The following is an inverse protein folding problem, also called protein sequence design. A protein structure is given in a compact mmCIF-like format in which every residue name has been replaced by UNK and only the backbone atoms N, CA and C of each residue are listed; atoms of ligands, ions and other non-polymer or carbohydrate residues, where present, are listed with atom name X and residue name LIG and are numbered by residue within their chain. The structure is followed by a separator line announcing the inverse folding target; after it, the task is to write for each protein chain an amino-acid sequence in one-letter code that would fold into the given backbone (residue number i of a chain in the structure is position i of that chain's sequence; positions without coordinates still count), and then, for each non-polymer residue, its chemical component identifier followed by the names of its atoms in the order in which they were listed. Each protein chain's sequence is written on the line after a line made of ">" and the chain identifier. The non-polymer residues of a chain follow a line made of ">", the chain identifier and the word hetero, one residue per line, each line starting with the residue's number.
data_IF_671888532478
#
_entry.id   IF_671888532478
#
_cell.length_a   1.000
_cell.length_b   1.000
_cell.length_c   1.000
_cell.angle_alpha   90.00
_cell.angle_beta   90.00
_cell.angle_gamma   90.00
#
_symmetry.space_group_name_H-M   'P 1'
#
loop_
_entity.id
_entity.type
_entity.pdbx_description
1 polymer ?
#
# COMPACT_ATOMS: atom_id res chain seq x y z
N UNK A 1 16.83 9.99 6.21
CA UNK A 1 15.40 10.21 6.18
C UNK A 1 14.46 10.49 7.89
N UNK A 2 15.25 11.04 8.91
CA UNK A 2 15.00 11.24 10.07
C UNK A 2 14.34 12.65 10.42
N UNK A 3 14.66 13.70 9.50
CA UNK A 3 14.37 15.05 9.57
C UNK A 3 13.03 14.68 9.15
N UNK A 4 11.81 14.16 8.16
CA UNK A 4 11.17 14.12 7.85
C UNK A 4 9.81 13.00 7.87
N UNK A 5 8.95 13.46 8.35
CA UNK A 5 8.37 11.87 8.36
C UNK A 5 7.38 11.58 7.24
N UNK A 6 8.38 10.89 6.46
CA UNK A 6 8.05 10.11 5.44
C UNK A 6 7.25 9.04 6.00
N UNK A 7 6.47 8.59 4.64
CA UNK A 7 5.16 7.93 4.74
C UNK A 7 5.11 6.73 3.89
N UNK A 8 5.54 7.26 2.39
CA UNK A 8 5.51 6.61 1.54
C UNK A 8 6.54 6.52 0.41
N UNK A 9 7.62 5.76 -0.46
CA UNK A 9 8.10 6.63 -1.25
C UNK A 9 8.86 5.72 -1.69
N UNK A 10 9.61 5.59 -3.30
CA UNK A 10 9.41 4.68 -4.22
C UNK A 10 11.29 5.05 -4.42
N UNK A 11 12.06 4.39 -4.78
CA UNK A 11 13.08 4.70 -5.78
C UNK A 11 13.27 4.01 -7.09
N UNK A 12 13.94 4.66 -8.10
CA UNK A 12 13.60 4.22 -9.27
C UNK A 12 14.82 3.71 -10.00
N UNK A 13 14.28 2.65 -10.68
CA UNK A 13 15.95 1.83 -11.41
C UNK A 13 15.85 1.71 -12.69
N UNK A 14 16.29 1.13 -13.35
CA UNK A 14 16.07 0.23 -14.73
C UNK A 14 16.89 -0.90 -14.91
N UNK A 15 16.68 -1.13 -15.93
CA UNK A 15 17.16 -2.82 -16.37
C UNK A 15 16.16 -3.75 -16.59
N UNK A 16 15.35 -3.27 -15.88
CA UNK A 16 14.00 -4.09 -15.83
C UNK A 16 12.43 -3.29 -16.03
N UNK A 17 11.45 -4.40 -16.18
CA UNK A 17 10.24 -3.43 -15.84
C UNK A 17 9.35 -3.78 -15.15
N UNK A 18 9.24 -3.76 -13.64
CA UNK A 18 8.36 -4.07 -12.71
C UNK A 18 8.29 -3.35 -10.90
N UNK A 19 7.44 -3.89 -10.90
CA UNK A 19 7.69 -3.38 -9.31
C UNK A 19 8.32 -4.02 -8.28
N UNK A 20 8.95 -4.01 -7.45
CA UNK A 20 9.85 -4.73 -6.57
C UNK A 20 9.14 -4.57 -5.09
N UNK A 21 8.47 -4.98 -4.15
CA UNK A 21 8.32 -4.82 -2.57
C UNK A 21 8.78 -5.27 -1.45
N UNK A 22 9.45 -5.18 -0.25
CA UNK A 22 10.42 -5.57 0.37
C UNK A 22 8.97 -6.93 0.83
N UNK A 23 10.09 -7.91 1.56
CA UNK A 23 11.45 -7.40 1.74
C UNK A 23 12.33 -7.97 0.44
N UNK A 24 13.88 -7.12 0.25
CA UNK A 24 14.49 -7.46 -0.39
C UNK A 24 15.58 -8.84 -0.21
N UNK A 25 15.94 -8.93 1.03
CA UNK A 25 16.46 -9.73 1.72
C UNK A 25 15.93 -11.22 1.91
N UNK A 26 16.46 -12.32 1.21
CA UNK A 26 16.15 -13.43 1.49
C UNK A 26 16.52 -14.10 2.71
N UNK A 27 15.95 -13.77 3.44
CA UNK A 27 15.87 -14.97 4.83
C UNK A 27 15.78 -16.53 4.96
N UNK A 28 16.62 -17.01 4.97
CA UNK A 28 15.58 -18.41 5.33
C UNK A 28 14.82 -18.25 6.57
N UNK A 29 13.77 -18.97 6.48
CA UNK A 29 12.88 -18.75 7.44
C UNK A 29 13.07 -19.42 8.81
N UNK A 30 13.47 -18.32 9.76
CA UNK A 30 13.58 -19.32 11.24
C UNK A 30 12.09 -20.05 11.41
N UNK A 31 12.14 -21.17 11.66
CA UNK A 31 10.52 -21.95 11.99
C UNK A 31 9.76 -21.06 12.39
N UNK A 32 8.28 -20.22 11.88
CA UNK A 32 7.71 -19.90 11.91
C UNK A 32 7.13 -18.67 11.51
N UNK A 33 8.84 -17.98 10.98
CA UNK A 33 8.63 -16.80 10.33
C UNK A 33 7.85 -16.43 9.29
N UNK A 34 7.80 -15.85 8.33
CA UNK A 34 6.65 -15.34 7.33
C UNK A 34 8.05 -14.95 6.37
N UNK A 35 8.10 -15.22 5.13
CA UNK A 35 9.12 -14.38 4.11
C UNK A 35 8.51 -13.27 3.92
N UNK A 36 7.24 -12.79 4.09
CA UNK A 36 6.18 -11.65 3.78
C UNK A 36 6.74 -10.55 4.68
N UNK A 37 6.89 -9.50 4.92
CA UNK A 37 6.35 -8.04 5.64
C UNK A 37 4.79 -8.45 5.93
N UNK A 38 4.50 -8.09 7.73
CA UNK A 38 3.75 -7.80 8.66
C UNK A 38 2.68 -6.92 7.64
N UNK A 39 3.17 -5.86 6.40
CA UNK A 39 2.06 -5.40 5.77
C UNK A 39 2.30 -5.55 4.36
N UNK A 40 2.69 -6.83 4.31
CA UNK A 40 2.66 -7.37 3.29
C UNK A 40 1.57 -7.27 1.92
N UNK A 41 0.19 -7.13 2.33
CA UNK A 41 -1.08 -6.82 1.54
C UNK A 41 -1.13 -5.10 1.25
N UNK A 42 -0.66 -4.52 2.15
CA UNK A 42 -0.50 -3.04 1.21
C UNK A 42 0.91 -3.24 0.74
N UNK A 43 1.63 -3.34 0.84
CA UNK A 43 3.01 -3.18 -0.16
C UNK A 43 2.45 -4.23 -1.50
N UNK A 44 1.91 -4.70 -1.58
CA UNK A 44 1.27 -5.80 -2.66
C UNK A 44 0.51 -4.55 -3.32
N UNK A 45 -1.02 -3.65 -2.61
CA UNK A 45 -1.87 -2.53 -2.96
C UNK A 45 -0.93 -1.63 -3.95
N UNK A 46 0.31 -0.96 -3.04
CA UNK A 46 0.84 -0.27 -3.49
C UNK A 46 1.33 -0.14 -5.06
N UNK A 47 2.51 -1.44 -4.89
CA UNK A 47 3.05 -2.05 -6.36
C UNK A 47 2.30 -2.68 -7.21
N UNK A 48 1.08 -2.61 -7.31
CA UNK A 48 -0.34 -2.97 -8.07
C UNK A 48 -0.78 -1.43 -8.24
N UNK A 49 -0.64 -0.71 -7.79
CA UNK A 49 -1.70 0.61 -8.46
C UNK A 49 -0.33 1.49 -8.92
N UNK A 50 0.66 1.19 -9.06
CA UNK A 50 1.66 1.75 -9.70
C UNK A 50 1.51 0.73 -11.34
N UNK A 51 1.98 -0.19 -10.96
CA UNK A 51 2.01 -1.25 -11.93
C UNK A 51 0.67 -1.28 -13.44
N UNK A 52 -0.51 -1.33 -12.07
CA UNK A 52 -1.51 -1.53 -13.23
C UNK A 52 -2.18 -0.09 -14.02
N UNK A 53 -1.44 1.34 -13.51
CA UNK A 53 -1.63 2.52 -14.06
C UNK A 53 -0.51 2.64 -14.92
N UNK A 54 0.71 1.93 -15.14
CA UNK A 54 1.73 1.92 -15.80
C UNK A 54 1.19 1.22 -17.27
N UNK A 55 1.51 2.44 -18.58
CA UNK A 55 0.72 1.86 -20.33
C UNK A 55 1.64 0.35 -20.36
N UNK A 56 2.65 0.29 -20.02
CA UNK A 56 3.18 -1.10 -20.45
C UNK A 56 4.04 -2.28 -19.54
N UNK A 57 3.35 -2.20 -18.19
CA UNK A 57 3.86 -2.73 -17.29
C UNK A 57 3.02 -4.14 -17.15
N UNK A 58 1.59 -4.02 -16.80
CA UNK A 58 1.00 -5.20 -16.75
C UNK A 58 0.55 -5.87 -18.17
N UNK A 59 1.40 -5.41 -18.86
CA UNK A 59 1.25 -6.60 -20.10
C UNK A 59 1.65 -7.90 -20.64
N UNK A 60 0.68 -8.47 -20.09
CA UNK A 60 1.37 -10.15 -20.00
C UNK A 60 1.50 -10.99 -20.69
N UNK A 61 1.62 -10.08 -22.17
CA UNK A 61 2.04 -10.82 -23.34
C UNK A 61 3.75 -10.31 -23.94
N UNK A 62 4.06 -9.31 -22.84
CA UNK A 62 5.98 -9.16 -22.70
C UNK A 62 6.76 -9.47 -21.65
N UNK A 63 7.40 -10.83 -21.83
CA UNK A 63 8.83 -11.43 -20.96
C UNK A 63 9.06 -10.37 -20.33
N UNK A 64 10.16 -11.08 -19.30
CA UNK A 64 11.08 -9.64 -18.60
C UNK A 64 11.85 -9.60 -19.83
N UNK A 65 12.68 -8.49 -19.19
CA UNK A 65 13.67 -7.46 -20.40
C UNK A 65 14.78 -8.78 -20.53
N UNK A 66 15.45 -8.98 -19.65
CA UNK A 66 16.71 -9.84 -19.99
C UNK A 66 16.26 -11.33 -19.59
N UNK A 67 15.29 -11.73 -18.72
CA UNK A 67 15.14 -12.94 -17.24
C UNK A 67 13.71 -13.33 -17.92
N UNK A 68 13.38 -14.45 -17.48
CA UNK A 68 12.22 -15.05 -17.81
C UNK A 68 11.49 -13.89 -16.79
N UNK A 69 9.90 -13.88 -17.44
CA UNK A 69 8.96 -12.42 -16.66
C UNK A 69 8.39 -13.92 -15.14
N UNK A 70 9.31 -12.96 -14.34
CA UNK A 70 8.79 -13.19 -12.72
C UNK A 70 7.99 -12.96 -11.90
N UNK A 71 7.25 -11.90 -12.91
CA UNK A 71 5.67 -11.35 -11.89
C UNK A 71 4.59 -11.73 -12.17
N UNK A 72 4.89 -13.11 -13.75
CA UNK A 72 3.30 -13.74 -14.35
C UNK A 72 2.15 -12.61 -14.46
N UNK A 73 3.05 -11.95 -15.17
CA UNK A 73 2.20 -10.74 -16.15
C UNK A 73 1.36 -9.50 -15.15
N UNK A 74 1.55 -9.52 -13.90
CA UNK A 74 0.69 -8.27 -12.78
C UNK A 74 2.03 -7.60 -12.68
N UNK A 75 3.48 -7.50 -13.08
CA UNK A 75 4.28 -6.24 -13.00
C UNK A 75 4.51 -5.97 -11.82
N UNK A 76 4.35 -6.76 -10.87
CA UNK A 76 5.26 -6.84 -9.58
C UNK A 76 6.00 -7.82 -8.89
N UNK A 77 6.68 -8.22 -8.13
CA UNK A 77 7.68 -9.12 -7.29
C UNK A 77 8.01 -9.15 -6.04
N UNK A 78 8.12 -9.66 -5.25
CA UNK A 78 8.58 -9.77 -3.97
C UNK A 78 10.24 -9.60 -4.09
N UNK A 79 10.84 -8.86 -3.80
CA UNK A 79 12.47 -8.65 -3.44
C UNK A 79 13.17 -9.62 -3.70
N UNK A 80 13.08 -10.37 -2.39
CA UNK A 80 13.36 -11.52 -2.00
C UNK A 80 13.49 -12.57 -3.02
N UNK A 81 12.29 -12.50 -3.42
CA UNK A 81 12.00 -13.89 -4.45
C UNK A 81 12.70 -13.55 -6.09
N UNK A 82 12.79 -12.33 -6.55
CA UNK A 82 13.51 -11.92 -7.39
C UNK A 82 15.09 -12.11 -7.88
N UNK A 83 15.11 -11.18 -6.90
CA UNK A 83 17.17 -11.06 -6.48
C UNK A 83 17.23 -10.46 -5.53
N UNK A 84 17.44 -11.40 -4.28
CA UNK A 84 17.81 -11.34 -3.01
C UNK A 84 18.88 -10.05 -2.85
N UNK A 85 18.39 -9.21 -1.91
CA UNK A 85 20.10 -8.49 -1.92
C UNK A 85 19.76 -7.97 -0.34
N UNK A 86 20.69 -8.23 1.01
CA UNK A 86 21.20 -7.83 1.82
C UNK A 86 21.81 -6.14 1.85
N UNK A 87 21.26 -5.56 2.45
CA UNK A 87 20.95 -4.19 3.05
C UNK A 87 20.65 -3.04 1.95
N UNK A 88 19.61 -3.28 1.35
CA UNK A 88 18.61 -2.35 0.21
C UNK A 88 17.84 -1.35 1.46
N UNK A 89 17.97 -0.14 0.09
CA UNK A 89 17.80 1.03 1.20
C UNK A 89 16.01 0.39 1.00
N UNK A 90 15.04 0.29 0.79
CA UNK A 90 13.57 -0.58 1.02
C UNK A 90 13.29 -1.04 2.56
N UNK A 91 14.22 -2.18 2.31
CA UNK A 91 14.43 -2.77 3.75
C UNK A 91 14.69 -1.92 4.68
N UNK A 92 15.78 -1.11 4.98
CA UNK A 92 16.23 0.12 5.74
C UNK A 92 14.91 0.76 6.05
N UNK A 93 14.26 1.31 5.24
CA UNK A 93 13.41 2.23 5.28
C UNK A 93 12.05 1.43 5.85
N UNK A 94 11.33 0.75 5.85
CA UNK A 94 10.76 -0.52 6.51
C UNK A 94 11.20 -0.60 8.18
N UNK A 95 12.11 -0.82 8.15
CA UNK A 95 12.65 -1.31 9.24
C UNK A 95 12.67 -0.38 10.19
N UNK A 96 13.52 0.29 10.12
CA UNK A 96 14.11 1.77 10.98
C UNK A 96 13.61 3.16 11.03
N UNK A 97 11.93 3.25 9.87
CA UNK A 97 11.21 4.46 9.94
C UNK A 97 10.04 3.94 9.31
N UNK A 98 8.84 5.24 9.43
CA UNK A 98 7.76 4.50 8.72
C UNK A 98 7.29 4.62 7.76
N UNK A 99 8.59 4.96 6.93
CA UNK A 99 8.21 4.98 5.20
C UNK A 99 8.24 3.65 4.52
N UNK A 100 6.95 3.44 4.41
CA UNK A 100 6.90 2.37 3.14
C UNK A 100 7.40 2.74 1.92
N UNK A 101 8.05 1.67 1.28
CA UNK A 101 9.45 2.27 0.10
C UNK A 101 9.14 1.04 -0.81
N UNK A 102 8.76 1.42 -2.23
CA UNK A 102 9.20 0.04 -2.89
C UNK A 102 10.27 0.16 -3.92
N UNK A 103 10.70 -0.17 -4.64
CA UNK A 103 11.89 -0.38 -5.83
C UNK A 103 11.02 -0.74 -7.19
N UNK A 104 10.68 0.42 -7.70
CA UNK A 104 10.55 0.91 -9.13
C UNK A 104 11.53 0.66 -10.71
N UNK A 105 11.54 -0.37 -11.27
CA UNK A 105 12.03 -0.84 -12.24
C UNK A 105 11.44 0.12 -13.66
N UNK A 106 11.50 1.24 -14.10
CA UNK A 106 10.91 1.65 -15.32
C UNK A 106 11.05 1.29 -16.56
N UNK A 107 11.86 0.47 -17.28
CA UNK A 107 12.25 -0.06 -18.17
C UNK A 107 13.42 -0.68 -18.70
N UNK A 108 13.89 -1.48 -19.36
CA UNK A 108 14.51 -2.35 -19.82
C UNK A 108 15.93 -1.42 -20.17
N UNK A 109 16.03 -0.48 -20.54
CA UNK A 109 17.28 0.05 -21.17
C UNK A 109 17.51 1.03 -20.11
N UNK A 110 18.57 0.90 -19.27
CA UNK A 110 18.96 2.05 -18.60
C UNK A 110 19.22 2.68 -18.87
N UNK A 111 19.97 3.70 -19.95
CA UNK A 111 19.93 4.74 -20.79
C UNK A 111 19.18 4.84 -21.63
N UNK A 112 18.06 5.28 -21.75
CA UNK A 112 17.26 5.62 -22.99
C UNK A 112 17.66 6.64 -23.93
N UNK A 113 17.49 6.50 -25.28
CA UNK A 113 17.93 7.65 -26.26
C UNK A 113 16.79 9.01 -25.84
N UNK A 114 17.14 9.58 -25.71
CA UNK A 114 16.43 11.09 -25.59
C UNK A 114 15.60 11.53 -26.47
N UNK A 115 15.31 11.01 -27.62
CA UNK A 115 14.09 10.73 -28.53
C UNK A 115 13.26 9.82 -27.99
N UNK A 116 13.78 8.70 -26.64
CA UNK A 116 12.11 7.73 -26.64
C UNK A 116 11.87 8.65 -24.85
N UNK A 117 12.43 9.81 -24.30
CA UNK A 117 12.61 10.34 -22.85
C UNK A 117 10.74 10.82 -22.47
N UNK A 118 10.40 11.09 -23.76
CA UNK A 118 8.76 11.53 -23.96
C UNK A 118 7.68 10.43 -23.95
N UNK A 119 7.84 9.55 -24.33
CA UNK A 119 7.46 7.86 -24.53
C UNK A 119 6.98 7.39 -23.44
N UNK A 120 8.58 7.29 -22.38
CA UNK A 120 8.32 6.88 -21.36
C UNK A 120 8.29 7.69 -20.30
N UNK A 121 7.96 8.79 -20.30
CA UNK A 121 6.79 9.70 -19.31
C UNK A 121 5.50 9.37 -19.34
N UNK A 122 4.98 9.87 -20.62
CA UNK A 122 4.01 9.11 -20.96
C UNK A 122 3.40 8.17 -20.39
N UNK A 123 4.21 7.32 -20.21
CA UNK A 123 4.05 6.03 -20.15
C UNK A 123 3.95 5.41 -18.40
N UNK A 124 4.71 6.51 -17.43
CA UNK A 124 4.82 6.76 -16.04
C UNK A 124 3.85 7.12 -15.66
N UNK A 125 3.48 8.70 -16.19
CA UNK A 125 2.81 9.86 -15.58
C UNK A 125 2.00 9.54 -14.85
N UNK A 126 0.96 8.47 -15.53
CA UNK A 126 -0.06 8.18 -14.42
C UNK A 126 0.07 6.82 -13.21
N UNK A 127 0.67 6.77 -13.60
CA UNK A 127 1.88 5.39 -12.47
C UNK A 127 1.89 6.51 -11.35
N UNK A 128 2.71 6.95 -11.38
CA UNK A 128 3.76 8.55 -10.51
C UNK A 128 2.00 9.07 -9.92
N UNK A 129 1.58 9.76 -10.64
CA UNK A 129 0.32 10.33 -9.67
C UNK A 129 -0.39 9.39 -8.98
N UNK A 130 -0.56 8.19 -9.45
CA UNK A 130 -1.32 7.31 -9.11
C UNK A 130 -0.97 6.57 -7.57
N UNK A 131 0.63 6.20 -7.52
CA UNK A 131 0.75 6.26 -6.32
C UNK A 131 1.09 7.24 -5.44
N UNK A 132 1.56 8.26 -5.82
CA UNK A 132 1.37 9.61 -5.26
C UNK A 132 -0.10 9.54 -4.13
N UNK A 133 -1.14 9.62 -4.86
CA UNK A 133 -2.13 9.73 -4.12
C UNK A 133 -2.49 8.71 -2.98
N UNK A 134 -2.02 7.63 -3.49
CA UNK A 134 -1.97 6.63 -2.30
C UNK A 134 -1.60 6.53 -0.40
N UNK A 135 -0.84 7.86 -0.56
CA UNK A 135 -0.22 8.62 0.45
C UNK A 135 -1.23 9.04 1.25
N UNK A 136 -2.37 9.09 0.67
CA UNK A 136 -3.42 9.70 1.05
C UNK A 136 -4.50 8.79 1.68
N UNK A 137 -4.11 7.45 1.65
CA UNK A 137 -4.84 6.01 1.99
C UNK A 137 -4.71 5.90 3.58
N UNK A 138 -5.56 5.32 3.91
CA UNK A 138 -5.41 4.27 5.57
C UNK A 138 -5.81 5.61 6.47
N UNK A 139 -5.42 5.57 7.72
CA UNK A 139 -5.34 6.07 8.75
C UNK A 139 -4.77 7.41 9.35
N UNK A 140 -5.12 8.68 9.13
CA UNK A 140 -4.51 9.06 10.20
C UNK A 140 -4.61 10.38 10.65
N UNK A 141 -4.21 11.33 11.51
CA UNK A 141 -4.47 11.62 12.69
C UNK A 141 -3.70 12.25 13.97
N UNK A 142 -4.47 13.21 14.66
CA UNK A 142 -2.94 13.36 16.19
C UNK A 142 -3.43 13.03 17.42
N UNK A 143 -2.12 12.27 17.89
CA UNK A 143 -1.96 12.02 19.52
C UNK A 143 -2.05 12.82 20.45
N UNK A 144 -3.26 13.30 21.05
CA UNK A 144 -2.79 14.23 22.11
C UNK A 144 -3.52 13.97 23.51
N UNK A 145 -2.71 14.40 24.46
CA UNK A 145 -2.74 14.24 26.18
C UNK A 145 -4.06 14.91 26.92
N UNK A 146 -4.39 14.91 27.56
CA UNK A 146 -6.26 15.24 27.92
C UNK A 146 -6.45 16.62 28.29
N UNK A 147 -5.12 17.58 28.12
CA UNK A 147 -5.18 19.01 28.00
C UNK A 147 -5.23 19.40 26.46
N UNK A 148 -5.23 18.09 25.25
CA UNK A 148 -5.43 18.70 24.02
C UNK A 148 -3.93 18.81 23.27
N UNK A 149 -3.03 18.55 24.06
CA UNK A 149 -1.36 18.95 23.44
C UNK A 149 -1.51 18.12 22.76
N UNK A 150 -0.71 17.66 21.57
CA UNK A 150 0.49 16.82 20.77
C UNK A 150 1.02 16.05 21.14
N UNK A 151 1.31 14.69 21.10
CA UNK A 151 2.04 13.84 21.61
C UNK A 151 3.29 13.32 20.20
N UNK A 152 4.42 13.59 20.58
CA UNK A 152 5.55 13.23 19.69
C UNK A 152 5.57 12.00 20.19
N UNK A 153 6.21 10.77 19.24
CA UNK A 153 7.05 9.27 19.58
C UNK A 153 5.78 8.74 20.03
N UNK A 154 4.57 8.90 19.70
CA UNK A 154 3.57 8.01 20.36
C UNK A 154 3.53 6.62 19.09
N UNK A 155 3.18 5.81 19.99
CA UNK A 155 3.39 4.35 19.01
C UNK A 155 1.84 3.74 18.86
N UNK A 156 1.68 3.83 17.55
CA UNK A 156 0.25 3.37 17.12
C UNK A 156 0.50 2.06 16.80
N UNK A 157 -0.53 0.67 17.06
CA UNK A 157 -0.18 -0.34 17.18
C UNK A 157 -1.31 -0.46 16.54
N UNK A 158 -1.67 -1.10 15.12
CA UNK A 158 -2.53 -1.60 14.65
C UNK A 158 -2.63 -3.70 14.63
N UNK A 159 -4.04 -3.84 15.01
CA UNK A 159 -3.88 -5.32 15.64
C UNK A 159 -3.84 -6.23 14.27
N UNK A 160 -3.33 -7.39 14.59
CA UNK A 160 -2.99 -7.98 13.26
C UNK A 160 -2.04 -7.52 12.67
N UNK A 161 -0.85 -6.54 13.06
CA UNK A 161 -0.27 -6.29 11.34
C UNK A 161 1.30 -6.38 12.74
N UNK A 162 2.15 -6.83 12.82
CA UNK A 162 3.47 -6.77 13.77
C UNK A 162 4.12 -5.71 13.28
N UNK A 163 3.72 -4.97 13.12
CA UNK A 163 4.74 -3.28 12.35
C UNK A 163 3.95 -2.19 13.42
N UNK A 164 5.07 -1.31 13.93
CA UNK A 164 4.49 -0.41 14.62
C UNK A 164 4.83 0.79 14.22
N UNK A 165 3.80 1.56 14.13
CA UNK A 165 4.56 3.48 13.52
C UNK A 165 4.57 4.13 14.92
N UNK A 166 5.18 5.22 14.37
CA UNK A 166 5.46 6.78 15.32
C UNK A 166 5.09 7.58 14.94
N UNK A 167 4.38 9.08 15.73
CA UNK A 167 3.99 9.69 15.85
C UNK A 167 5.33 10.61 15.93
N UNK A 168 5.16 12.27 14.20
CA UNK A 168 6.49 12.75 14.17
C UNK A 168 6.11 14.18 14.96
N UNK A 169 7.01 14.80 15.41
CA UNK A 169 7.13 15.60 15.48
C UNK A 169 6.42 16.89 14.93
N UNK A 170 5.67 18.18 15.73
CA UNK A 170 4.60 18.70 14.66
C UNK A 170 5.33 20.20 14.45
N UNK A 171 6.67 19.75 14.38
CA UNK A 171 8.14 21.33 14.40
C UNK A 171 7.99 20.96 12.31
N UNK A 172 7.67 19.64 12.34
CA UNK A 172 7.71 19.48 10.85
C UNK A 172 6.49 19.53 10.32
N UNK A 173 5.23 19.43 10.65
CA UNK A 173 4.08 20.07 10.53
C UNK A 173 4.04 21.87 9.43
N UNK A 174 4.94 22.06 10.27
CA UNK A 174 4.88 23.92 10.10
C UNK A 174 4.97 24.46 8.22
N UNK A 175 5.41 23.29 7.73
CA UNK A 175 5.50 23.67 5.99
C UNK A 175 4.50 23.25 5.47
N UNK A 176 3.58 22.22 5.60
CA UNK A 176 2.96 21.62 5.03
C UNK A 176 1.65 22.47 5.48
N UNK A 177 0.85 23.61 4.57
CA UNK A 177 -0.28 24.23 4.89
C UNK A 177 -2.10 23.54 5.75
N UNK A 178 -2.00 24.40 6.29
CA UNK A 178 -3.12 24.17 6.89
C UNK A 178 -4.42 23.56 6.38
N UNK A 179 -4.71 22.12 6.62
CA UNK A 179 -5.55 21.92 6.11
C UNK A 179 -6.98 22.02 6.60
N UNK A 180 -8.36 22.48 6.26
CA UNK A 180 -9.29 23.36 7.18
C UNK A 180 -9.66 21.84 8.16
N UNK A 181 -9.82 22.05 9.96
CA UNK A 181 -10.52 21.00 10.40
C UNK A 181 -12.18 21.09 9.68
N UNK A 182 -12.24 19.62 9.30
CA UNK A 182 -13.67 19.12 8.94
C UNK A 182 -13.86 18.95 10.45
N UNK A 183 -15.14 19.49 10.60
CA UNK A 183 -16.40 19.37 11.99
C UNK A 183 -16.45 18.08 11.52
N UNK A 184 -16.55 16.15 11.33
CA UNK A 184 -16.81 15.67 11.74
C UNK A 184 -18.85 15.83 12.20
N UNK A 185 -19.69 16.32 11.25
CA UNK A 185 -21.15 16.59 11.50
C UNK A 185 -21.38 14.70 11.79
N UNK A 186 -21.40 13.87 13.06
CA UNK A 186 -22.21 12.89 13.40
C UNK A 186 -23.85 13.34 13.02
N UNK A 187 -24.17 12.29 11.88
CA UNK A 187 -25.39 12.09 11.59
C UNK A 187 -25.93 11.18 13.01
N UNK A 188 -26.86 11.17 13.89
CA UNK A 188 -27.54 10.60 14.44
C UNK A 188 -28.24 9.20 13.59
N UNK A 189 -28.06 7.94 14.17
CA UNK A 189 -29.05 7.18 14.03
C UNK A 189 -30.41 6.88 15.05
N UNK A 190 -31.36 7.05 15.24
CA UNK A 190 -32.94 6.26 15.51
C UNK A 190 -32.60 5.41 16.35
N UNK A 191 -32.98 6.20 17.91
CA UNK A 191 -32.88 4.94 19.00
C UNK A 191 -34.23 4.36 19.26
N UNK A 192 -34.61 3.58 19.18
CA UNK A 192 -35.53 2.84 20.50
C UNK A 192 -34.38 1.56 21.18
N UNK A 193 -35.12 1.73 22.49
CA UNK A 193 -34.32 1.30 23.74
C UNK A 193 -34.24 -0.34 24.38
N UNK A 194 -33.23 -0.36 24.69
CA UNK A 194 -33.25 -1.75 25.57
C UNK A 194 -32.44 -1.48 26.49
N UNK A 195 -32.88 -1.61 28.07
CA UNK A 195 -31.81 -0.70 28.87
C UNK A 195 -30.84 -1.96 29.74
N UNK A 196 -30.07 -1.65 30.53
CA UNK A 196 -28.79 -2.64 30.69
C UNK A 196 -28.76 -2.98 32.12
N UNK A 197 -27.93 -4.00 32.67
CA UNK A 197 -27.55 -3.67 33.97
C UNK A 197 -26.25 -3.53 34.25
N UNK A 198 -25.83 -3.16 35.72
CA UNK A 198 -25.01 -2.56 36.43
C UNK A 198 -23.47 -3.29 36.50
N UNK A 199 -22.07 -2.46 36.30
CA UNK A 199 -21.44 -2.28 37.30
C UNK A 199 -20.60 -3.22 38.00
N UNK A 200 -18.99 -3.50 38.12
CA UNK A 200 -17.85 -2.71 38.28
C UNK A 200 -16.68 -3.24 38.30
N UNK A 201 -15.29 -3.07 38.50
CA UNK A 201 -14.51 -1.30 38.02
C UNK A 201 -12.86 -2.43 37.91
N UNK A 202 -12.27 -1.55 37.29
CA UNK A 202 -10.95 -2.08 36.94
C UNK A 202 -10.01 -1.53 35.99
N UNK A 203 -9.44 -0.35 35.98
CA UNK A 203 -8.30 0.17 34.99
C UNK A 203 -8.77 0.95 33.75
N UNK A 204 -8.10 1.84 33.43
CA UNK A 204 -8.37 2.54 31.97
C UNK A 204 -6.80 2.28 30.74
N UNK A 205 -8.35 1.13 30.59
CA UNK A 205 -7.52 0.67 28.87
C UNK A 205 -8.22 1.33 28.04
N UNK A 206 -7.30 2.15 27.74
CA UNK A 206 -8.13 3.12 26.09
C UNK A 206 -8.40 2.37 24.97
N UNK A 207 -8.99 1.23 25.09
CA UNK A 207 -9.69 0.75 23.90
C UNK A 207 -10.22 1.80 22.45
N UNK A 208 -9.29 1.80 21.90
CA UNK A 208 -9.59 2.30 20.53
C UNK A 208 -10.70 1.12 20.35
N UNK A 209 -11.99 1.31 20.33
CA UNK A 209 -13.31 0.94 19.32
C UNK A 209 -13.21 0.76 18.11
N UNK A 210 -12.29 -0.22 17.22
CA UNK A 210 -12.34 -0.47 16.21
C UNK A 210 -13.47 -1.17 15.75
N UNK A 211 -14.36 0.06 15.05
CA UNK A 211 -15.22 -0.49 14.09
C UNK A 211 -14.56 -1.01 12.80
N UNK A 212 -14.55 -1.87 13.19
CA UNK A 212 -14.03 -2.95 11.31
C UNK A 212 -15.12 -2.40 10.16
N UNK A 213 -14.87 -1.62 9.20
CA UNK A 213 -15.56 -1.23 7.89
C UNK A 213 -14.67 -2.32 7.16
N UNK A 214 -15.26 -3.54 6.64
CA UNK A 214 -14.70 -4.33 5.85
C UNK A 214 -15.51 -3.38 4.68
N UNK A 215 -14.88 -2.67 3.82
CA UNK A 215 -15.16 -2.60 2.62
C UNK A 215 -15.38 -3.66 1.55
N UNK A 216 -16.19 -4.08 1.46
CA UNK A 216 -16.58 -5.46 0.68
C UNK A 216 -16.89 -4.17 -0.68
N UNK A 217 -15.67 -4.16 -2.09
CA UNK A 217 -16.75 -3.84 -3.27
C UNK A 217 -16.89 -5.22 -3.58
N UNK A 218 -18.02 -5.01 -3.58
CA UNK A 218 -18.93 -5.46 -4.68
C UNK A 218 -18.74 -5.28 -5.75
N UNK A 219 -18.72 -6.50 -6.63
CA UNK A 219 -18.30 -6.27 -8.16
C UNK A 219 -19.33 -5.24 -8.56
N UNK A 220 -19.08 -4.44 -9.35
CA UNK A 220 -19.52 -4.06 -10.84
C UNK A 220 -19.93 -4.77 -11.71
N UNK A 221 -21.16 -5.63 -11.58
CA UNK A 221 -21.51 -6.50 -12.71
C UNK A 221 -21.37 -5.87 -14.20
N UNK A 222 -20.35 -6.04 -15.22
CA UNK A 222 -20.76 -5.48 -16.58
C UNK A 222 -20.95 -6.98 -17.30
N UNK A 223 -22.56 -6.45 -18.05
CA UNK A 223 -23.35 -7.61 -18.17
C UNK A 223 -22.40 -7.99 -19.67
N UNK A 224 -22.31 -9.21 -20.04
CA UNK A 224 -21.79 -10.08 -20.83
C UNK A 224 -23.40 -10.41 -21.73
N UNK A 225 -22.90 -10.13 -22.96
CA UNK A 225 -24.17 -10.13 -23.59
C UNK A 225 -23.78 -11.82 -24.52
N UNK A 226 -25.27 -12.64 -24.53
CA UNK A 226 -25.35 -14.22 -24.81
C UNK A 226 -24.82 -13.95 -26.34
N UNK A 227 -23.84 -15.14 -26.56
CA UNK A 227 -23.74 -15.72 -27.80
C UNK A 227 -24.63 -17.09 -27.73
N UNK A 228 -25.48 -16.85 -28.53
CA UNK A 228 -26.64 -18.14 -29.38
C UNK A 228 -26.33 -19.66 -29.24
N UNK A 229 -27.73 -19.92 -29.05
CA UNK A 229 -28.15 -21.61 -29.07
C UNK A 229 -27.94 -22.30 -29.93
N UNK A 230 -27.20 -23.19 -30.00
CA UNK A 230 -26.83 -24.38 -30.61
C UNK A 230 -28.22 -25.66 -30.61
N UNK A 231 -28.73 -25.46 -31.37
CA UNK A 231 -29.50 -26.98 -31.66
C UNK A 231 -29.13 -28.23 -31.02
N UNK A 232 -29.46 -29.12 -29.86
CA UNK A 232 -29.17 -30.37 -29.89
C UNK A 232 -30.16 -31.24 -30.35
N UNK A 233 -30.32 -31.62 -32.08
CA UNK A 233 -31.01 -33.04 -32.20
C UNK A 233 -30.26 -34.06 -31.73
N UNK A 234 -31.07 -35.18 -30.70
CA UNK A 234 -30.30 -36.34 -30.91
C UNK A 234 -31.59 -37.41 -30.95
N UNK A 235 -31.16 -38.00 -32.35
CA UNK A 235 -31.61 -39.54 -32.70
C UNK A 235 -32.52 -40.84 -32.19
N UNK A 236 -33.01 -41.42 -32.91
CA UNK A 236 -31.62 -42.24 -33.72
C UNK A 236 -32.26 -42.19 -35.39
#
# INVERSE_FOLDING_TARGET
>A
MEKTPFVLGANFHGGEKLVSYPYDMARPPLEGEREETPDHAIFRWLAISYASAHLTMSETFRGGCHTQDMTNGMGIVSGAKWHPRVGSLNDFSYLHTNCLELSIYLGCDKFPHASELQQEWENNKESLLTFMEQVHRGIKGVVTDQQGDPIANATIVVGGINHNMKTGSLQALSSASRAPRLRAACCQPSTYPHRPPASMPGSPRCFLGVQGYVAACRGLGMGVPDPAGQEMTGSP
#
